data_IF_073635233899
#
_entry.id   IF_073635233899
#
_cell.length_a   1.000
_cell.length_b   1.000
_cell.length_c   1.000
_cell.angle_alpha   90.00
_cell.angle_beta   90.00
_cell.angle_gamma   90.00
#
_symmetry.space_group_name_H-M   'P 1'
#
loop_
_entity.id
_entity.type
_entity.pdbx_description
1 polymer ?
#
# COMPACT_ATOMS: atom_id res chain seq x y z
N UNK A 1 3.05 32.68 -5.73
CA UNK A 1 2.24 31.85 -4.38
C UNK A 1 1.12 31.07 -5.83
N UNK A 2 1.00 29.70 -5.73
CA UNK A 2 0.56 28.98 -6.21
C UNK A 2 -1.20 28.90 -6.01
N UNK A 3 -2.15 28.32 -6.87
CA UNK A 3 -3.62 29.24 -7.20
C UNK A 3 -4.24 27.48 -6.36
N UNK A 4 -4.86 27.41 -5.01
CA UNK A 4 -5.38 26.38 -4.39
C UNK A 4 -6.09 25.72 -5.71
N UNK A 5 -6.80 25.85 -6.22
CA UNK A 5 -7.60 24.74 -7.62
C UNK A 5 -6.78 24.38 -8.04
N UNK A 6 -5.53 25.15 -8.75
CA UNK A 6 -4.59 24.00 -9.51
C UNK A 6 -4.02 22.94 -8.12
N UNK A 7 -3.75 23.46 -6.98
CA UNK A 7 -3.05 22.74 -5.92
C UNK A 7 -4.07 21.35 -6.12
N UNK A 8 -5.35 21.71 -5.94
CA UNK A 8 -6.63 20.34 -5.64
C UNK A 8 -6.02 19.64 -7.52
N UNK A 9 -5.63 19.91 -8.25
CA UNK A 9 -5.98 19.44 -9.26
C UNK A 9 -4.77 18.47 -9.70
N UNK A 10 -3.41 19.15 -8.93
CA UNK A 10 -2.41 18.41 -8.96
C UNK A 10 -2.09 17.17 -8.04
N UNK A 11 -2.98 17.34 -6.92
CA UNK A 11 -3.27 16.57 -5.65
C UNK A 11 -4.29 15.71 -6.24
N UNK A 12 -5.04 15.85 -7.06
CA UNK A 12 -6.08 14.58 -7.84
C UNK A 12 -5.20 13.67 -8.64
N UNK A 13 -4.52 14.37 -9.59
CA UNK A 13 -3.78 13.52 -10.27
C UNK A 13 -2.61 12.24 -9.70
N UNK A 14 -1.99 13.36 -9.04
CA UNK A 14 -0.62 12.20 -7.86
C UNK A 14 -1.84 11.39 -7.32
N UNK A 15 -3.06 11.06 -6.66
CA UNK A 15 -3.73 10.45 -6.06
C UNK A 15 -3.92 9.25 -7.48
N UNK A 16 -4.25 9.97 -8.53
CA UNK A 16 -4.72 8.93 -9.45
C UNK A 16 -3.80 7.63 -10.12
N UNK A 17 -2.37 8.91 -10.13
CA UNK A 17 -1.19 7.74 -10.20
C UNK A 17 -0.85 7.02 -9.77
N UNK A 18 -0.70 7.29 -8.10
CA UNK A 18 -0.67 6.83 -7.11
C UNK A 18 -1.56 5.30 -6.99
N UNK A 19 -2.57 5.32 -7.63
CA UNK A 19 -4.00 4.60 -7.87
C UNK A 19 -3.05 3.36 -8.45
N UNK A 20 -2.99 3.87 -10.07
CA UNK A 20 -2.26 3.54 -10.90
C UNK A 20 -1.19 2.28 -10.21
N UNK A 21 -0.33 2.92 -10.09
CA UNK A 21 0.97 2.55 -9.43
C UNK A 21 0.91 1.06 -8.86
N UNK A 22 -0.63 1.21 -7.61
CA UNK A 22 -1.10 0.06 -7.22
C UNK A 22 -1.50 -0.93 -7.22
N UNK A 23 -2.01 -0.57 -9.08
CA UNK A 23 -3.26 -1.01 -9.58
C UNK A 23 -2.26 -2.45 -10.12
N UNK A 24 -1.25 -1.75 -10.90
CA UNK A 24 -0.48 -2.40 -11.88
C UNK A 24 1.19 -2.64 -11.24
N UNK A 25 1.32 -3.30 -9.58
CA UNK A 25 2.39 -3.72 -8.86
C UNK A 25 3.55 -2.73 -9.49
N UNK A 26 3.78 -1.62 -9.93
CA UNK A 26 5.23 -1.07 -10.40
C UNK A 26 5.67 0.31 -8.88
N UNK A 27 5.84 -0.37 -7.80
CA UNK A 27 5.70 0.16 -6.35
C UNK A 27 7.41 0.69 -6.62
N UNK A 28 7.90 0.91 -7.44
CA UNK A 28 10.00 1.48 -7.37
C UNK A 28 9.80 2.96 -6.85
N UNK A 29 8.76 4.25 -7.08
CA UNK A 29 8.78 5.19 -7.43
C UNK A 29 7.82 5.38 -6.14
N UNK A 30 6.59 4.26 -6.11
CA UNK A 30 5.40 5.15 -4.87
C UNK A 30 5.85 6.03 -3.97
N UNK A 31 6.82 5.81 -2.95
CA UNK A 31 7.16 6.80 -1.90
C UNK A 31 7.54 7.87 -2.37
N UNK A 32 8.04 8.13 -3.83
CA UNK A 32 8.64 9.52 -4.05
C UNK A 32 7.04 10.12 -4.45
N UNK A 33 6.16 9.38 -5.13
CA UNK A 33 4.58 9.84 -5.58
C UNK A 33 3.50 10.09 -3.81
N UNK A 34 4.08 9.67 -2.65
CA UNK A 34 3.47 9.51 -1.86
C UNK A 34 3.79 10.79 -1.01
N UNK A 35 5.48 11.33 -1.40
CA UNK A 35 6.43 12.30 -0.69
C UNK A 35 5.64 13.65 -1.54
N UNK A 36 5.54 13.42 -2.76
CA UNK A 36 4.69 14.81 -3.84
C UNK A 36 3.18 15.26 -3.14
N UNK A 37 2.65 13.98 -3.04
CA UNK A 37 1.15 14.46 -2.35
C UNK A 37 1.20 14.76 -1.00
N UNK A 38 1.79 14.53 -0.43
CA UNK A 38 2.06 15.18 1.18
C UNK A 38 2.36 17.22 1.40
N UNK A 39 3.54 16.75 -0.13
CA UNK A 39 3.78 18.63 -0.01
C UNK A 39 2.80 19.42 -0.58
N UNK A 40 2.01 18.98 -1.19
CA UNK A 40 0.56 19.59 -2.16
C UNK A 40 -0.11 19.49 -0.59
N UNK A 41 -0.27 18.60 0.23
CA UNK A 41 -1.52 18.64 1.45
C UNK A 41 -0.98 19.91 2.34
N UNK A 42 0.66 20.11 2.55
CA UNK A 42 1.43 20.85 3.15
C UNK A 42 1.37 22.48 2.77
N UNK A 43 1.11 22.75 0.96
CA UNK A 43 0.42 23.25 0.62
C UNK A 43 -0.44 24.08 0.46
N UNK A 44 -1.56 23.34 0.47
CA UNK A 44 -3.15 23.50 0.40
C UNK A 44 -3.41 24.07 2.29
N UNK A 45 -2.67 23.72 3.15
CA UNK A 45 -2.98 24.03 4.84
C UNK A 45 -2.78 25.63 4.87
N UNK A 46 -2.23 25.99 4.08
CA UNK A 46 -1.98 26.95 4.14
C UNK A 46 -3.34 28.47 3.54
N UNK A 47 -3.98 27.73 2.69
CA UNK A 47 -5.15 28.14 2.45
C UNK A 47 -6.90 28.39 3.26
N UNK A 48 -7.69 28.81 2.89
CA UNK A 48 -8.76 28.85 3.53
C UNK A 48 -9.27 27.73 2.49
N UNK A 49 -9.49 26.46 2.46
CA UNK A 49 -10.62 25.86 1.58
C UNK A 49 -12.09 25.51 1.86
N UNK A 50 -12.78 26.50 2.34
CA UNK A 50 -13.95 26.18 2.98
C UNK A 50 -14.74 26.58 1.58
N UNK A 51 -14.05 27.15 0.52
CA UNK A 51 -14.80 27.65 -1.02
C UNK A 51 -14.81 26.36 -1.67
N UNK A 52 -13.81 25.29 -1.45
CA UNK A 52 -13.58 24.51 -1.96
C UNK A 52 -14.71 22.89 -1.81
N UNK A 53 -14.95 23.35 -0.72
CA UNK A 53 -15.60 22.09 -0.38
C UNK A 53 -16.52 20.82 -0.89
N UNK A 54 -17.23 21.52 -2.16
CA UNK A 54 -17.98 20.74 -3.21
C UNK A 54 -16.64 20.05 -3.72
N UNK A 55 -15.62 20.85 -4.04
CA UNK A 55 -14.74 20.19 -5.06
C UNK A 55 -13.91 18.78 -4.27
N UNK A 56 -13.98 19.31 -3.14
CA UNK A 56 -13.65 18.39 -2.65
C UNK A 56 -14.21 17.23 -2.21
N UNK A 57 -16.07 17.28 -2.00
CA UNK A 57 -16.36 15.99 -1.62
C UNK A 57 -16.87 15.35 -3.10
N UNK A 58 -16.72 15.88 -4.19
CA UNK A 58 -17.49 15.49 -5.25
C UNK A 58 -16.07 14.54 -6.16
N UNK A 59 -14.98 14.96 -5.90
CA UNK A 59 -13.43 14.75 -6.75
C UNK A 59 -12.86 14.05 -5.76
N UNK A 60 -12.44 14.88 -4.78
CA UNK A 60 -11.07 14.31 -3.67
C UNK A 60 -11.28 13.27 -2.86
N UNK A 61 -12.68 13.09 -1.91
CA UNK A 61 -13.45 12.23 -1.30
C UNK A 61 -13.04 10.83 -1.84
N UNK A 62 -13.80 10.64 -3.10
CA UNK A 62 -13.99 9.62 -3.93
C UNK A 62 -13.06 8.72 -4.12
N UNK A 63 -11.69 9.74 -4.87
CA UNK A 63 -10.64 8.83 -4.65
C UNK A 63 -9.61 8.69 -3.44
N UNK A 64 -10.07 9.49 -2.50
CA UNK A 64 -9.22 8.56 -1.11
C UNK A 64 -9.92 7.94 -0.52
N UNK A 65 -11.18 7.37 -0.53
CA UNK A 65 -12.03 5.98 -0.56
C UNK A 65 -11.25 5.13 -1.31
N UNK A 66 -11.24 5.06 -2.17
CA UNK A 66 -10.94 4.27 -3.77
C UNK A 66 -9.36 3.81 -3.32
N UNK A 67 -8.05 4.72 -3.08
CA UNK A 67 -6.90 4.42 -2.53
C UNK A 67 -7.11 3.50 -1.30
N UNK A 68 -8.14 4.23 -0.39
CA UNK A 68 -7.45 3.41 0.96
C UNK A 68 -8.28 1.80 0.68
N UNK A 69 -9.07 1.47 -0.27
CA UNK A 69 -9.69 0.24 -0.11
C UNK A 69 -8.84 -0.74 -1.23
N UNK A 70 -8.11 -0.01 -2.14
CA UNK A 70 -6.91 -0.78 -3.15
C UNK A 70 -5.80 -1.15 -1.80
N UNK A 71 -5.69 -0.14 -1.62
CA UNK A 71 -4.10 -0.50 -0.37
C UNK A 71 -4.42 -1.41 0.71
N UNK A 72 -5.59 -1.35 1.75
CA UNK A 72 -6.34 -2.60 2.35
C UNK A 72 -5.67 -3.58 1.92
N UNK A 73 -7.19 -3.89 0.30
CA UNK A 73 -6.81 -5.12 -0.36
C UNK A 73 -5.31 -5.49 -0.80
N UNK A 74 -4.52 -5.11 -1.37
CA UNK A 74 -3.13 -5.41 -1.21
C UNK A 74 -2.31 -5.49 -0.17
N UNK A 75 -2.37 -5.43 0.84
CA UNK A 75 -2.00 -5.74 2.21
C UNK A 75 -2.28 -6.67 2.72
N UNK A 76 -3.90 -7.14 2.70
CA UNK A 76 -4.03 -8.22 3.09
C UNK A 76 -3.32 -9.32 1.96
N UNK A 77 -3.74 -9.22 0.81
CA UNK A 77 -3.07 -10.21 -0.56
C UNK A 77 -1.59 -10.75 0.53
N UNK A 78 -0.78 -9.73 0.70
CA UNK A 78 0.34 -9.64 0.99
C UNK A 78 0.71 -10.54 2.36
N UNK A 79 -0.51 -10.37 2.71
CA UNK A 79 -0.03 -11.13 4.20
C UNK A 79 -0.42 -12.44 4.47
N UNK A 80 -1.67 -12.83 3.33
CA UNK A 80 -1.62 -14.37 3.16
C UNK A 80 -0.53 -14.81 2.13
N UNK A 81 0.04 -14.38 1.13
CA UNK A 81 1.05 -14.91 0.68
C UNK A 81 2.66 -14.81 1.09
N UNK A 82 2.70 -14.34 2.09
CA UNK A 82 3.47 -14.40 3.52
C UNK A 82 2.86 -15.54 4.36
N UNK A 83 1.70 -15.91 4.70
CA UNK A 83 1.22 -16.66 5.77
C UNK A 83 1.67 -18.00 4.56
N UNK A 84 1.21 -18.33 3.65
CA UNK A 84 1.45 -19.23 2.77
C UNK A 84 3.26 -19.65 2.88
N UNK A 85 4.01 -18.57 2.57
CA UNK A 85 5.12 -18.83 2.20
C UNK A 85 5.87 -19.52 4.38
N UNK A 86 5.31 -18.82 4.64
CA UNK A 86 5.24 -19.59 5.85
C UNK A 86 5.36 -20.99 6.66
N UNK A 87 3.86 -21.42 6.34
CA UNK A 87 3.37 -22.34 5.83
C UNK A 87 4.66 -24.03 5.32
N UNK A 88 4.95 -23.03 3.95
CA UNK A 88 5.76 -24.04 3.31
C UNK A 88 6.51 -24.05 4.06
N UNK A 89 7.82 -23.03 4.34
CA UNK A 89 8.99 -23.17 4.79
C UNK A 89 8.94 -24.11 6.54
N UNK A 90 7.96 -24.14 6.94
CA UNK A 90 7.62 -25.20 8.18
C UNK A 90 7.25 -26.57 7.81
N UNK A 91 6.64 -26.84 6.80
CA UNK A 91 6.17 -28.29 6.30
C UNK A 91 7.68 -28.75 5.27
N UNK A 92 8.43 -27.89 4.77
CA UNK A 92 9.77 -28.52 4.38
C UNK A 92 10.84 -28.54 5.57
N UNK A 93 10.76 -27.89 6.80
CA UNK A 93 11.63 -28.13 7.68
C UNK A 93 10.67 -29.29 8.39
N UNK A 94 9.85 -29.59 8.82
CA UNK A 94 9.44 -30.65 9.47
C UNK A 94 9.71 -32.00 8.27
N UNK A 95 9.77 -32.05 7.08
CA UNK A 95 9.95 -32.99 5.93
C UNK A 95 11.42 -33.64 6.32
N UNK A 96 12.19 -32.36 5.99
CA UNK A 96 13.80 -32.47 6.44
C UNK A 96 14.64 -33.30 8.10
N UNK A 97 13.98 -32.51 8.67
CA UNK A 97 14.05 -32.69 9.86
C UNK A 97 13.33 -34.04 10.55
N UNK A 98 12.44 -35.53 9.69
CA UNK A 98 11.62 -36.03 10.18
C UNK A 98 12.88 -37.52 10.24
N UNK A 99 13.71 -37.79 9.73
CA UNK A 99 14.98 -38.49 10.02
C UNK A 99 16.59 -38.33 9.91
N UNK A 100 16.68 -37.71 11.45
CA UNK A 100 18.25 -38.12 12.30
C UNK A 100 17.99 -38.77 13.69
N UNK A 101 17.55 -39.16 14.22
CA UNK A 101 17.47 -39.92 15.80
C UNK A 101 16.59 -40.81 15.79
N UNK A 102 17.06 -41.85 14.71
CA UNK A 102 16.43 -43.87 14.41
C UNK A 102 17.80 -44.53 14.74
N UNK A 103 18.94 -44.54 14.71
CA UNK A 103 20.00 -45.34 14.03
C UNK A 103 20.27 -45.50 15.78
N UNK A 104 20.44 -45.35 16.52
CA UNK A 104 21.39 -45.47 17.84
C UNK A 104 20.43 -46.06 19.03
N UNK A 105 19.26 -45.88 18.76
CA UNK A 105 18.44 -46.78 20.08
C UNK A 105 17.89 -48.31 19.84
N UNK A 106 18.87 -49.50 19.19
CA UNK A 106 18.91 -50.65 19.22
C UNK A 106 20.31 -51.27 20.07
N UNK A 107 20.07 -51.14 21.13
CA UNK A 107 20.97 -52.16 22.19
C UNK A 107 20.07 -53.44 22.02
N UNK A 108 20.88 -54.48 21.50
CA UNK A 108 20.72 -55.73 21.92
C UNK A 108 21.18 -56.55 23.18
#
# INVERSE_FOLDING_TARGET
MSNPKILLNIYKEETEKILEAVEEENLDVIDEMFNKRQEIIEELKKYDLKVYKKEFSDNIVPLEKKLKIVMEEKKQYFKEELFKIRKQKTANKAYNNGNFNSIFNKKV
#
